data_IF_493656117197
#
_entry.id   IF_493656117197
#
_cell.length_a   1.000
_cell.length_b   1.000
_cell.length_c   1.000
_cell.angle_alpha   90.00
_cell.angle_beta   90.00
_cell.angle_gamma   90.00
#
_symmetry.space_group_name_H-M   'P 1'
#
loop_
_entity.id
_entity.type
_entity.pdbx_description
1 polymer ?
#
# COMPACT_ATOMS: atom_id res chain seq x y z
N UNK A 1 -15.50 -91.00 9.92
CA UNK A 1 -15.20 -89.77 11.33
C UNK A 1 -15.18 -88.31 10.35
N UNK A 2 -15.99 -87.38 10.21
CA UNK A 2 -15.90 -86.21 9.88
C UNK A 2 -14.89 -85.15 10.60
N UNK A 3 -14.18 -84.36 10.12
CA UNK A 3 -13.76 -83.08 10.99
C UNK A 3 -14.25 -81.87 11.29
N UNK A 4 -14.18 -80.90 12.12
CA UNK A 4 -15.40 -79.93 12.88
C UNK A 4 -14.90 -78.62 11.73
N UNK A 5 -15.85 -78.14 11.56
CA UNK A 5 -15.96 -76.75 10.60
C UNK A 5 -14.90 -75.20 11.23
N UNK A 6 -14.56 -74.69 10.57
CA UNK A 6 -13.98 -73.65 10.83
C UNK A 6 -14.83 -72.51 11.05
N UNK A 7 -14.53 -71.26 12.04
CA UNK A 7 -15.25 -70.58 12.08
C UNK A 7 -14.58 -69.26 11.14
N UNK A 8 -15.57 -68.50 10.65
CA UNK A 8 -15.31 -67.46 9.73
C UNK A 8 -14.64 -66.22 10.95
N UNK A 9 -13.79 -65.73 10.67
CA UNK A 9 -13.73 -64.21 11.08
C UNK A 9 -14.06 -63.51 10.24
N UNK A 10 -15.17 -62.93 11.12
CA UNK A 10 -15.54 -60.95 10.44
C UNK A 10 -15.02 -60.81 10.92
N UNK A 11 -14.10 -59.77 10.54
CA UNK A 11 -13.66 -58.46 11.04
C UNK A 11 -12.63 -57.56 10.01
N UNK A 12 -13.37 -56.56 9.65
CA UNK A 12 -13.25 -55.67 8.67
C UNK A 12 -13.88 -54.89 8.14
N UNK A 13 -14.27 -54.10 8.77
CA UNK A 13 -15.26 -52.87 7.95
C UNK A 13 -15.64 -51.57 9.01
N UNK A 14 -15.10 -51.36 9.77
CA UNK A 14 -15.57 -50.06 10.84
C UNK A 14 -13.80 -49.16 10.99
N UNK A 15 -12.79 -49.06 9.91
CA UNK A 15 -12.08 -48.04 10.06
C UNK A 15 -11.98 -46.83 8.39
N UNK A 16 -12.60 -47.09 7.82
CA UNK A 16 -12.50 -46.60 6.79
C UNK A 16 -13.37 -44.82 6.98
N UNK A 17 -14.03 -44.87 8.20
CA UNK A 17 -15.34 -43.50 7.41
C UNK A 17 -14.62 -42.24 8.59
N UNK A 18 -13.53 -42.81 9.35
CA UNK A 18 -13.15 -41.26 10.10
C UNK A 18 -12.30 -40.49 9.37
N UNK A 19 -11.48 -40.87 8.66
CA UNK A 19 -10.31 -40.08 8.04
C UNK A 19 -11.25 -38.84 6.88
N UNK A 20 -12.64 -38.91 6.54
CA UNK A 20 -12.66 -38.02 5.39
C UNK A 20 -13.84 -36.90 6.22
N UNK A 21 -13.87 -36.42 7.58
CA UNK A 21 -14.52 -35.69 7.86
C UNK A 21 -13.76 -34.17 8.33
N UNK A 22 -12.40 -34.07 8.18
CA UNK A 22 -11.33 -33.45 8.52
C UNK A 22 -11.18 -32.46 7.94
N UNK A 23 -10.73 -32.67 6.43
CA UNK A 23 -10.80 -31.96 5.49
C UNK A 23 -12.36 -30.95 5.11
N UNK A 24 -13.14 -30.58 6.30
CA UNK A 24 -13.85 -29.69 5.51
C UNK A 24 -14.30 -28.42 6.25
N UNK A 25 -13.06 -27.49 6.70
CA UNK A 25 -13.14 -26.28 7.51
C UNK A 25 -11.87 -25.95 7.24
N UNK A 26 -11.47 -25.86 6.21
CA UNK A 26 -10.33 -24.77 5.55
C UNK A 26 -11.03 -23.52 5.52
N UNK A 27 -11.35 -22.40 6.54
CA UNK A 27 -11.40 -21.20 6.39
C UNK A 27 -10.36 -20.53 5.48
N UNK A 28 -11.12 -19.78 4.63
CA UNK A 28 -10.15 -19.07 3.63
C UNK A 28 -9.67 -18.21 4.17
N UNK A 29 -8.64 -17.74 4.27
CA UNK A 29 -7.83 -16.71 4.75
C UNK A 29 -8.00 -15.38 3.75
N UNK A 30 -8.52 -14.01 5.29
CA UNK A 30 -8.79 -13.28 3.69
C UNK A 30 -7.43 -12.84 3.31
N UNK A 31 -7.50 -12.88 1.71
CA UNK A 31 -6.52 -12.70 1.31
C UNK A 31 -6.08 -10.84 0.65
N UNK A 32 -6.31 -9.93 1.78
CA UNK A 32 -6.40 -8.54 1.01
C UNK A 32 -6.01 -7.91 2.70
N UNK A 33 -5.22 -7.19 3.03
CA UNK A 33 -4.37 -6.51 1.97
C UNK A 33 -2.91 -7.62 1.46
N UNK A 34 -1.79 -7.58 0.73
CA UNK A 34 -1.06 -8.53 0.65
C UNK A 34 0.30 -7.70 1.26
N UNK A 35 0.07 -6.26 0.99
CA UNK A 35 1.14 -5.24 1.12
C UNK A 35 1.05 -4.36 2.03
N UNK A 36 1.54 -3.89 3.33
CA UNK A 36 1.41 -2.74 3.83
C UNK A 36 2.69 -2.31 3.92
N UNK A 37 1.90 -0.39 3.37
CA UNK A 37 3.35 0.87 3.31
C UNK A 37 2.83 2.02 4.32
N UNK A 38 4.08 2.29 4.99
CA UNK A 38 3.93 3.21 6.18
C UNK A 38 4.29 4.42 4.91
N UNK A 39 3.58 5.04 5.10
CA UNK A 39 3.85 6.35 3.99
C UNK A 39 4.37 7.35 5.04
N UNK A 40 5.46 8.49 4.55
CA UNK A 40 5.46 10.11 4.90
C UNK A 40 5.89 10.80 3.72
N UNK A 41 5.47 11.96 3.54
CA UNK A 41 5.64 12.84 2.37
C UNK A 41 5.78 13.76 2.75
N UNK A 42 6.40 14.46 1.72
CA UNK A 42 6.64 16.21 2.20
C UNK A 42 6.20 16.84 0.60
N UNK A 43 5.54 17.81 1.04
CA UNK A 43 4.73 18.33 -0.18
C UNK A 43 5.56 19.56 -0.54
N UNK A 44 6.53 19.54 -1.60
CA UNK A 44 7.54 20.63 -2.36
C UNK A 44 6.92 21.99 -3.26
N UNK A 45 7.17 22.53 -2.30
CA UNK A 45 7.04 24.43 -2.89
C UNK A 45 8.34 24.58 -3.34
N UNK A 46 8.00 25.09 -4.86
CA UNK A 46 9.28 25.80 -5.62
C UNK A 46 9.09 27.41 -5.77
N UNK A 47 9.22 28.20 -6.70
CA UNK A 47 9.33 29.69 -7.00
C UNK A 47 7.81 29.90 -6.70
N UNK A 48 7.66 31.17 -6.56
CA UNK A 48 6.13 31.98 -6.03
C UNK A 48 5.65 31.22 -5.23
N UNK A 49 6.26 30.38 -4.36
CA UNK A 49 4.86 29.71 -3.23
C UNK A 49 4.07 28.90 -3.75
N UNK A 50 4.47 28.35 -5.09
CA UNK A 50 3.34 27.26 -5.76
C UNK A 50 3.96 25.82 -5.27
N UNK A 51 3.16 24.77 -5.22
CA UNK A 51 3.56 23.20 -5.04
C UNK A 51 3.63 22.79 -6.52
N UNK A 52 4.67 22.07 -6.48
CA UNK A 52 5.71 21.85 -7.45
C UNK A 52 5.70 19.86 -7.91
N UNK A 53 5.71 19.86 -6.52
CA UNK A 53 5.06 17.86 -6.43
C UNK A 53 5.65 17.54 -5.30
N UNK A 54 5.49 15.96 -5.00
CA UNK A 54 5.26 15.57 -3.90
C UNK A 54 6.18 14.78 -3.72
N UNK A 55 7.17 14.66 -2.28
CA UNK A 55 8.26 13.37 -2.12
C UNK A 55 7.61 12.43 -1.00
N UNK A 56 7.69 11.31 -2.08
CA UNK A 56 7.79 9.96 -0.50
C UNK A 56 8.65 9.43 -0.29
N UNK A 57 8.16 8.96 0.92
CA UNK A 57 9.34 7.65 1.96
C UNK A 57 8.16 6.98 1.70
N UNK A 58 8.19 5.69 1.25
CA UNK A 58 7.53 4.78 1.29
C UNK A 58 7.89 3.42 2.07
N UNK A 59 7.62 2.91 3.54
CA UNK A 59 8.35 2.39 4.22
C UNK A 59 7.11 0.81 4.10
N UNK A 60 8.13 -0.35 3.72
CA UNK A 60 7.53 -1.97 3.34
C UNK A 60 6.90 -2.19 5.10
N UNK A 61 6.33 -3.37 4.96
CA UNK A 61 6.28 -4.07 5.85
C UNK A 61 7.71 -5.42 5.95
N UNK A 62 7.75 -5.95 6.89
CA UNK A 62 8.41 -6.82 7.20
C UNK A 62 8.61 -7.97 5.99
N UNK A 63 7.43 -8.94 5.67
CA UNK A 63 7.11 -9.91 4.66
C UNK A 63 7.61 -9.53 3.32
N UNK A 64 6.88 -8.16 2.82
CA UNK A 64 6.92 -7.78 1.77
C UNK A 64 8.92 -7.37 1.35
N UNK A 65 9.45 -6.88 2.18
CA UNK A 65 10.86 -6.48 2.43
C UNK A 65 11.92 -7.71 2.43
N UNK A 66 11.57 -8.53 3.10
CA UNK A 66 11.70 -10.18 3.31
C UNK A 66 12.25 -10.73 1.91
N UNK A 67 11.20 -10.65 1.02
CA UNK A 67 10.71 -11.40 -0.21
C UNK A 67 11.60 -9.99 -1.47
N UNK A 68 11.28 -8.89 -0.92
CA UNK A 68 12.18 -8.57 -2.11
C UNK A 68 13.66 -8.20 -2.21
N UNK A 69 14.20 -8.17 -0.96
CA UNK A 69 15.68 -8.27 -0.91
C UNK A 69 16.39 -9.65 -1.22
N UNK A 70 15.32 -10.80 -1.63
CA UNK A 70 15.84 -11.89 -1.93
C UNK A 70 17.08 -11.80 -2.84
N UNK A 71 18.15 -11.88 -2.92
CA UNK A 71 19.42 -12.37 -3.69
C UNK A 71 19.83 -10.95 -4.38
N UNK A 72 19.59 -9.65 -3.79
CA UNK A 72 20.18 -8.82 -3.85
C UNK A 72 21.29 -8.05 -2.86
N UNK A 73 22.02 -9.14 -2.02
CA UNK A 73 23.34 -8.92 -1.34
C UNK A 73 23.93 -9.72 -2.26
N UNK A 74 24.81 -8.99 -3.34
CA UNK A 74 25.43 -9.29 -4.29
C UNK A 74 26.98 -9.72 -3.77
N UNK A 75 27.73 -8.86 -2.80
CA UNK A 75 29.00 -9.39 -2.10
C UNK A 75 29.02 -10.27 -0.97
N UNK A 76 27.85 -10.65 -0.17
CA UNK A 76 27.24 -11.32 0.67
C UNK A 76 27.91 -10.76 1.87
N UNK A 77 27.82 -9.63 2.21
CA UNK A 77 28.35 -8.51 3.46
C UNK A 77 27.48 -8.71 4.24
N UNK A 78 26.13 -9.01 4.10
CA UNK A 78 24.62 -8.67 5.01
C UNK A 78 24.24 -7.34 5.26
N UNK A 79 24.33 -6.64 4.25
CA UNK A 79 24.48 -5.21 3.81
C UNK A 79 23.60 -4.58 2.73
N UNK A 80 22.81 -4.32 2.25
CA UNK A 80 22.26 -3.96 0.85
C UNK A 80 22.63 -2.21 0.93
N UNK A 81 23.20 -2.48 -0.05
CA UNK A 81 23.60 -0.95 -0.25
C UNK A 81 22.72 -0.41 -1.37
N UNK A 82 22.93 1.00 -1.97
CA UNK A 82 22.28 2.23 -2.44
C UNK A 82 22.33 1.38 -4.37
N UNK A 83 23.60 0.74 -4.23
CA UNK A 83 23.79 -0.05 -5.95
C UNK A 83 22.91 -1.51 -6.06
N UNK A 84 23.34 -1.87 -4.60
CA UNK A 84 22.60 -3.11 -5.14
C UNK A 84 21.33 -3.34 -4.81
N UNK A 85 20.43 -2.23 -4.59
CA UNK A 85 18.88 -1.72 -4.24
C UNK A 85 18.52 -1.28 -5.79
N UNK A 86 19.56 -0.52 -6.50
CA UNK A 86 19.06 0.63 -7.52
C UNK A 86 18.41 -0.52 -9.01
N UNK A 87 18.79 -1.94 -9.11
CA UNK A 87 17.24 -2.54 -10.11
C UNK A 87 16.64 -2.60 -9.54
N UNK A 88 15.76 -2.83 -8.33
CA UNK A 88 14.60 -2.71 -7.34
C UNK A 88 14.21 -1.53 -7.59
N UNK A 89 14.76 -0.46 -7.15
CA UNK A 89 14.18 1.23 -6.93
C UNK A 89 13.70 1.39 -8.68
N UNK A 90 14.10 0.77 -9.21
CA UNK A 90 13.89 1.39 -11.18
C UNK A 90 12.94 0.38 -11.68
N UNK A 91 12.89 -0.79 -10.89
CA UNK A 91 11.59 -1.69 -11.38
C UNK A 91 10.68 -1.46 -10.78
N UNK A 92 10.76 -0.70 -9.60
CA UNK A 92 9.27 -0.50 -8.53
C UNK A 92 8.53 0.97 -9.21
N UNK A 93 9.49 2.00 -9.57
CA UNK A 93 8.95 3.01 -10.08
C UNK A 93 8.19 2.87 -11.14
N UNK A 94 8.92 2.16 -12.56
CA UNK A 94 8.30 2.25 -13.03
C UNK A 94 7.27 1.29 -13.68
N UNK A 95 7.18 0.35 -12.56
CA UNK A 95 5.28 -0.46 -12.30
C UNK A 95 4.61 0.60 -12.23
N UNK A 96 4.88 1.69 -11.31
CA UNK A 96 3.98 2.18 -10.04
C UNK A 96 3.23 3.58 -10.98
N UNK A 97 3.74 3.83 -12.30
CA UNK A 97 2.73 4.18 -13.70
C UNK A 97 1.85 3.74 -13.81
N UNK A 98 1.46 2.28 -13.95
CA UNK A 98 -0.11 1.76 -14.20
C UNK A 98 -0.92 1.93 -13.20
N UNK A 99 -0.91 2.32 -12.27
CA UNK A 99 -1.29 2.80 -10.77
C UNK A 99 -1.43 4.28 -10.46
N UNK A 100 -1.19 5.07 -11.26
CA UNK A 100 -1.04 6.38 -11.26
C UNK A 100 -0.31 6.81 -10.17
N UNK A 101 0.88 5.74 -9.25
CA UNK A 101 1.99 6.08 -8.55
C UNK A 101 1.49 5.80 -7.29
N UNK A 102 -0.09 5.70 -7.34
CA UNK A 102 -0.86 5.11 -6.49
C UNK A 102 -0.83 6.74 -5.67
N UNK A 103 -1.01 8.00 -5.98
CA UNK A 103 -1.22 9.27 -5.90
C UNK A 103 -2.00 10.01 -6.14
N UNK A 104 -2.63 10.80 -5.94
CA UNK A 104 -3.74 11.46 -6.16
C UNK A 104 -4.12 12.56 -5.81
N UNK A 105 -3.52 13.69 -6.93
CA UNK A 105 -4.24 14.98 -5.99
C UNK A 105 -5.07 15.87 -6.71
N UNK A 106 -5.73 16.35 -6.31
CA UNK A 106 -7.22 17.18 -6.37
C UNK A 106 -7.33 18.64 -5.55
N UNK A 107 -8.17 19.36 -6.19
CA UNK A 107 -8.44 20.46 -5.51
C UNK A 107 -9.42 20.61 -4.59
N UNK A 108 -9.77 20.85 -3.17
CA UNK A 108 -10.87 20.87 -2.73
C UNK A 108 -12.30 20.17 -3.27
N UNK A 109 -12.59 19.01 -3.12
CA UNK A 109 -13.78 18.03 -3.47
C UNK A 109 -13.60 18.41 -4.70
N UNK A 110 -13.10 18.56 -5.32
CA UNK A 110 -12.59 18.12 -7.01
C UNK A 110 -12.30 17.08 -7.00
N UNK A 111 -12.98 15.72 -8.47
CA UNK A 111 -12.91 14.58 -8.39
C UNK A 111 -11.53 14.56 -9.71
N UNK A 112 -11.49 15.49 -10.01
CA UNK A 112 -10.39 15.78 -10.65
C UNK A 112 -8.96 15.55 -10.50
N UNK A 113 -8.17 14.35 -10.95
CA UNK A 113 -6.86 14.39 -10.35
C UNK A 113 -6.21 15.03 -11.45
N UNK A 114 -4.60 15.34 -10.52
CA UNK A 114 -3.96 16.67 -11.01
C UNK A 114 -3.23 15.77 -11.93
N UNK A 115 -2.66 16.21 -12.96
CA UNK A 115 -1.80 15.22 -13.33
C UNK A 115 -0.14 15.28 -13.24
N UNK A 116 0.52 14.12 -12.81
CA UNK A 116 1.63 14.08 -12.34
C UNK A 116 2.98 13.37 -13.45
N UNK A 117 4.09 13.81 -13.52
CA UNK A 117 5.15 13.34 -14.60
C UNK A 117 5.80 12.10 -13.76
N UNK A 118 6.62 11.29 -14.19
CA UNK A 118 7.29 10.36 -13.57
C UNK A 118 7.90 10.48 -12.91
N UNK A 119 8.40 9.69 -11.50
CA UNK A 119 9.02 9.69 -11.01
C UNK A 119 10.60 10.36 -11.06
N UNK A 120 11.01 11.31 -10.30
CA UNK A 120 12.54 11.62 -10.16
C UNK A 120 13.13 11.53 -8.61
N UNK A 121 14.38 11.13 -8.46
CA UNK A 121 15.25 11.46 -7.24
C UNK A 121 14.53 10.10 -6.78
N UNK A 122 15.27 8.87 -7.34
CA UNK A 122 14.18 7.52 -6.64
C UNK A 122 15.44 6.63 -6.30
N UNK A 123 15.29 6.02 -4.64
CA UNK A 123 16.11 5.35 -4.13
C UNK A 123 15.43 4.29 -3.48
N UNK A 124 16.26 3.33 -3.14
CA UNK A 124 15.62 2.57 -1.86
C UNK A 124 16.79 2.51 -0.84
N UNK A 125 15.98 2.55 0.21
CA UNK A 125 17.30 2.03 1.38
C UNK A 125 16.82 0.93 1.99
N UNK A 126 17.64 0.25 3.01
CA UNK A 126 17.51 -0.88 4.18
C UNK A 126 17.83 -0.57 5.37
N UNK A 127 17.05 -0.77 6.47
CA UNK A 127 17.35 0.19 7.92
C UNK A 127 16.42 -1.04 8.73
N UNK A 128 16.98 -1.51 9.61
CA UNK A 128 16.07 -1.86 10.79
C UNK A 128 14.94 -2.71 9.70
N UNK A 129 15.61 -3.93 9.09
CA UNK A 129 14.42 -4.97 7.81
C UNK A 129 13.88 -4.60 7.90
N UNK A 130 13.76 -3.20 7.43
CA UNK A 130 12.48 -2.42 6.52
C UNK A 130 13.31 -1.73 4.81
N UNK A 131 12.33 -1.89 3.90
CA UNK A 131 12.94 -1.30 2.75
C UNK A 131 11.70 -0.49 3.16
N UNK A 132 12.23 1.11 2.34
CA UNK A 132 12.16 1.92 2.02
C UNK A 132 12.47 2.72 0.81
N UNK A 133 10.85 2.84 0.02
CA UNK A 133 10.99 3.56 -1.82
C UNK A 133 11.10 5.06 -0.87
N UNK A 134 11.86 5.44 -1.90
CA UNK A 134 11.80 7.41 -2.10
C UNK A 134 11.75 7.72 -3.50
N UNK A 135 11.71 8.19 -3.80
CA UNK A 135 11.05 9.09 -4.79
C UNK A 135 10.78 10.55 -4.84
N UNK A 136 10.82 12.07 -6.09
CA UNK A 136 9.55 12.29 -5.99
C UNK A 136 8.90 12.78 -7.19
N UNK A 137 7.53 12.79 -6.99
CA UNK A 137 6.31 12.82 -8.16
C UNK A 137 6.55 14.34 -8.19
N UNK A 138 6.29 15.07 -9.76
CA UNK A 138 6.61 16.65 -9.96
C UNK A 138 4.77 16.51 -10.44
N UNK A 139 4.57 18.04 -9.84
CA UNK A 139 3.06 18.35 -10.52
C UNK A 139 3.42 18.23 -12.14
N UNK A 140 3.08 18.18 -13.11
CA UNK A 140 2.25 18.64 -14.54
C UNK A 140 2.87 20.22 -15.03
N UNK A 141 1.90 21.00 -13.79
CA UNK A 141 2.05 22.42 -13.92
C UNK A 141 2.00 22.63 -12.21
N UNK A 142 2.71 23.26 -11.99
CA UNK A 142 2.93 24.04 -10.28
C UNK A 142 1.65 24.49 -10.12
N UNK A 143 0.90 24.36 -8.97
CA UNK A 143 0.04 24.41 -8.00
C UNK A 143 -0.18 25.86 -7.05
N UNK A 144 -1.01 26.87 -7.25
CA UNK A 144 -1.28 27.38 -6.00
C UNK A 144 -2.18 27.02 -5.22
N UNK A 145 -1.92 27.17 -3.88
CA UNK A 145 -2.22 26.51 -2.74
C UNK A 145 -3.07 28.22 -2.17
N UNK A 146 -3.18 29.10 -2.66
CA UNK A 146 -3.35 30.02 -2.04
C UNK A 146 -5.31 30.35 -2.26
N UNK A 147 -6.18 29.99 -1.28
CA UNK A 147 -7.17 29.79 -0.67
C UNK A 147 -7.75 28.85 -1.40
N UNK A 148 -7.23 27.90 -1.73
CA UNK A 148 -7.81 26.40 -2.23
C UNK A 148 -6.90 25.30 -1.20
N UNK A 149 -8.09 24.20 -0.63
CA UNK A 149 -7.49 23.25 -0.07
C UNK A 149 -7.02 22.63 -0.79
N UNK A 150 -5.42 21.81 -1.40
CA UNK A 150 -5.05 21.02 -2.18
C UNK A 150 -4.68 19.95 -1.57
N UNK A 151 -5.82 18.41 -2.07
CA UNK A 151 -6.00 17.36 -1.10
C UNK A 151 -4.70 16.46 -1.78
N UNK A 152 -4.26 15.43 -1.22
CA UNK A 152 -3.37 14.54 -1.62
C UNK A 152 -3.93 13.23 -1.09
N UNK A 153 -4.28 12.22 -2.01
CA UNK A 153 -4.18 10.95 -1.32
C UNK A 153 -3.06 9.97 -2.20
N UNK A 154 -2.86 8.92 -1.02
CA UNK A 154 -1.86 7.69 -1.35
C UNK A 154 -2.83 6.62 -0.75
N UNK A 155 -3.52 5.99 -1.96
CA UNK A 155 -4.23 4.44 -2.23
C UNK A 155 -3.97 3.75 -3.33
N UNK A 156 -3.84 2.43 -3.01
CA UNK A 156 -4.39 1.55 -4.05
C UNK A 156 -5.48 1.23 -4.61
N UNK A 157 -6.44 1.57 -5.23
CA UNK A 157 -7.36 1.28 -6.03
C UNK A 157 -8.38 0.11 -5.67
N UNK A 158 -7.24 -1.00 -5.76
CA UNK A 158 -7.76 -2.51 -6.08
C UNK A 158 -7.46 -2.66 -4.00
N UNK A 159 -6.99 -2.16 -3.22
CA UNK A 159 -6.61 -2.59 -2.27
C UNK A 159 -5.36 -3.33 -1.61
N UNK A 160 -4.89 -4.26 -2.86
CA UNK A 160 -3.76 -4.82 -2.59
C UNK A 160 -2.10 -4.54 -1.98
N UNK A 161 -2.28 -3.12 -2.05
CA UNK A 161 -1.90 -2.63 -0.99
C UNK A 161 -2.23 -1.62 -0.03
N UNK A 162 -1.96 -1.88 1.19
CA UNK A 162 -2.68 -0.93 2.07
C UNK A 162 -1.41 0.23 2.93
N UNK A 163 -1.71 1.16 2.22
CA UNK A 163 -1.29 2.48 2.42
C UNK A 163 -1.29 3.05 3.78
N UNK A 164 -0.66 3.83 4.67
CA UNK A 164 -1.28 4.22 5.75
C UNK A 164 -0.28 5.34 5.79
N UNK A 165 -0.36 6.79 6.37
CA UNK A 165 0.33 7.75 6.85
C UNK A 165 1.00 7.26 8.37
N UNK A 166 2.31 7.47 8.48
CA UNK A 166 2.89 7.31 9.63
C UNK A 166 2.60 8.15 10.68
N UNK A 167 2.57 7.31 12.06
CA UNK A 167 2.06 8.12 13.18
C UNK A 167 2.74 9.52 13.73
N UNK A 168 3.99 9.94 13.06
CA UNK A 168 4.92 10.83 13.31
C UNK A 168 5.87 11.45 12.01
N UNK A 169 5.47 12.76 11.78
CA UNK A 169 5.48 13.45 11.06
C UNK A 169 5.33 12.74 9.75
N UNK A 170 3.66 12.70 9.35
CA UNK A 170 3.00 12.18 8.27
C UNK A 170 3.55 12.92 7.49
N UNK A 171 3.55 13.99 7.09
CA UNK A 171 3.41 14.97 6.39
C UNK A 171 4.29 16.47 6.81
N UNK A 172 4.91 16.86 5.45
CA UNK A 172 5.45 18.25 5.79
C UNK A 172 5.43 19.16 5.01
N UNK A 173 5.82 20.41 4.75
CA UNK A 173 6.28 21.36 4.01
C UNK A 173 7.59 21.12 3.78
N UNK A 174 7.97 21.19 2.67
CA UNK A 174 9.55 21.25 2.22
C UNK A 174 9.55 22.90 1.06
N UNK A 175 10.60 23.10 0.64
CA UNK A 175 10.85 24.29 -0.18
C UNK A 175 10.37 25.63 0.58
N UNK A 176 9.66 26.24 -0.48
CA UNK A 176 9.43 27.90 -0.11
C UNK A 176 8.25 28.19 -0.13
N UNK A 177 7.80 27.41 0.82
CA UNK A 177 5.87 27.86 0.84
C UNK A 177 5.83 29.45 1.21
N UNK A 178 4.36 30.33 1.13
CA UNK A 178 4.05 30.85 1.36
C UNK A 178 4.06 30.72 2.71
N UNK A 179 4.16 32.61 4.07
CA UNK A 179 3.40 32.19 5.12
C UNK A 179 2.29 31.82 5.42
N UNK A 180 2.16 31.00 6.63
CA UNK A 180 1.31 29.93 7.33
C UNK A 180 0.29 28.87 6.03
N UNK A 181 1.29 28.55 4.95
CA UNK A 181 0.64 27.33 4.90
C UNK A 181 1.18 26.27 5.85
N UNK A 182 0.66 24.93 5.99
CA UNK A 182 0.15 23.98 6.33
C UNK A 182 -0.10 22.67 6.15
N UNK A 183 -0.06 21.60 6.12
CA UNK A 183 -0.74 20.22 5.99
C UNK A 183 -1.58 19.18 7.29
N UNK A 184 -2.40 18.80 7.17
CA UNK A 184 -2.85 17.77 8.18
C UNK A 184 -3.15 16.60 7.60
N UNK A 185 -3.33 15.57 8.62
CA UNK A 185 -3.84 14.10 8.02
C UNK A 185 -5.58 14.15 8.20
N UNK A 186 -6.40 13.83 7.14
CA UNK A 186 -7.76 13.90 7.51
C UNK A 186 -7.94 11.64 7.54
N UNK A 187 -8.25 11.15 8.34
CA UNK A 187 -8.51 10.18 8.36
C UNK A 187 -9.94 9.62 7.79
N UNK A 188 -10.21 8.48 7.10
CA UNK A 188 -11.26 8.06 6.11
C UNK A 188 -12.45 7.85 7.17
N UNK A 189 -13.47 8.16 6.97
CA UNK A 189 -14.86 8.09 7.31
C UNK A 189 -15.55 6.40 7.44
N UNK A 190 -14.75 5.68 8.67
CA UNK A 190 -15.34 4.50 8.70
C UNK A 190 -16.62 3.90 9.56
N UNK A 191 -17.01 4.58 10.04
CA UNK A 191 -18.06 4.90 11.28
C UNK A 191 -18.97 3.70 11.13
N UNK A 192 -19.26 2.98 10.09
CA UNK A 192 -20.42 2.57 10.26
C UNK A 192 -20.12 0.77 9.85
N UNK A 193 -21.26 -0.21 10.43
CA UNK A 193 -20.68 -1.38 10.23
C UNK A 193 -20.93 -2.09 8.60
N UNK A 194 -21.30 -1.36 7.78
CA UNK A 194 -21.33 -1.85 6.25
C UNK A 194 -19.57 -1.68 5.98
N UNK A 195 -18.97 -0.89 6.39
CA UNK A 195 -17.72 -0.64 6.11
C UNK A 195 -16.74 -2.10 6.79
N UNK A 196 -16.69 -2.36 7.38
CA UNK A 196 -16.65 -3.83 8.01
C UNK A 196 -16.83 -4.76 7.41
N UNK A 197 -17.69 -4.82 6.75
CA UNK A 197 -18.57 -5.84 5.74
C UNK A 197 -18.22 -5.48 4.53
N UNK A 198 -17.35 -4.95 3.53
CA UNK A 198 -16.87 -4.50 2.92
C UNK A 198 -15.13 -4.54 2.83
N UNK A 199 -14.63 -5.34 4.14
CA UNK A 199 -13.57 -5.77 4.70
C UNK A 199 -13.69 -7.20 4.14
N UNK A 200 -15.08 -8.08 3.64
CA UNK A 200 -14.84 -9.22 4.03
C UNK A 200 -14.23 -10.06 2.34
N UNK A 201 -13.85 -11.17 2.62
CA UNK A 201 -13.22 -12.11 1.36
C UNK A 201 -14.65 -12.25 0.17
N UNK A 202 -15.48 -12.21 0.56
CA UNK A 202 -16.63 -12.57 -0.65
C UNK A 202 -16.84 -11.27 -1.18
N UNK A 203 -16.46 -10.11 -0.60
CA UNK A 203 -16.72 -8.31 -1.21
C UNK A 203 -15.48 -8.28 -2.34
N UNK A 204 -13.89 -8.59 -1.55
CA UNK A 204 -12.96 -8.57 -2.55
C UNK A 204 -13.39 -9.12 -3.55
N UNK A 205 -13.63 -10.58 -3.57
CA UNK A 205 -13.69 -11.48 -4.86
C UNK A 205 -14.88 -11.18 -6.14
N UNK A 206 -15.37 -10.25 -5.54
CA UNK A 206 -16.60 -9.33 -6.37
C UNK A 206 -16.09 -8.36 -7.13
N UNK A 207 -14.95 -7.30 -6.97
CA UNK A 207 -14.35 -6.60 -7.27
C UNK A 207 -13.50 -6.78 -8.29
N UNK A 208 -13.91 -5.83 -9.56
CA UNK A 208 -13.37 -5.84 -11.29
C UNK A 208 -12.37 -5.22 -10.95
N UNK A 209 -11.33 -5.18 -11.80
CA UNK A 209 -10.17 -4.67 -11.94
C UNK A 209 -9.88 -3.06 -12.07
N UNK A 210 -11.11 -2.50 -12.20
CA UNK A 210 -11.75 -1.07 -12.03
C UNK A 210 -12.42 -0.85 -11.09
N UNK A 211 -12.13 -1.68 -10.04
CA UNK A 211 -13.13 -0.81 -8.85
C UNK A 211 -11.82 0.11 -7.89
N UNK A 212 -12.82 1.28 -7.36
CA UNK A 212 -11.75 2.43 -6.64
C UNK A 212 -11.97 1.30 -5.10
N UNK A 213 -12.00 0.93 -4.87
CA UNK A 213 -12.54 -0.19 -3.51
C UNK A 213 -11.39 1.02 -2.43
N UNK A 214 -10.52 0.90 -3.16
CA UNK A 214 -9.23 1.51 -1.63
C UNK A 214 -9.16 3.05 -1.41
N UNK A 215 -9.86 3.49 -2.31
CA UNK A 215 -10.09 4.94 -1.74
C UNK A 215 -11.28 5.67 -0.71
N UNK A 216 -11.75 4.28 -0.19
CA UNK A 216 -12.45 4.42 0.94
C UNK A 216 -11.58 4.17 2.12
N UNK A 217 -10.22 3.79 2.40
CA UNK A 217 -9.47 3.92 3.63
C UNK A 217 -8.41 4.25 3.33
N UNK A 218 -8.51 5.59 2.41
CA UNK A 218 -7.39 6.44 1.71
C UNK A 218 -7.43 7.56 3.00
N UNK A 219 -6.25 7.68 3.83
CA UNK A 219 -6.04 8.81 4.49
C UNK A 219 -5.88 9.99 3.52
N UNK A 220 -6.23 11.45 3.64
CA UNK A 220 -5.60 12.55 2.76
C UNK A 220 -4.89 13.01 3.56
N UNK A 221 -3.40 14.08 2.63
CA UNK A 221 -3.20 14.88 3.47
C UNK A 221 -3.39 16.13 2.36
N UNK A 222 -4.37 17.09 3.64
CA UNK A 222 -4.78 18.29 3.19
C UNK A 222 -3.60 19.60 3.45
N UNK A 223 -3.49 20.13 2.06
CA UNK A 223 -2.86 21.34 1.91
C UNK A 223 -3.47 22.30 2.15
N UNK A 224 -3.14 23.17 3.23
CA UNK A 224 -3.74 25.09 3.13
C UNK A 224 -2.63 25.62 2.87
N UNK A 225 -3.13 26.89 2.41
CA UNK A 225 -1.99 28.08 2.87
C UNK A 225 -3.61 29.64 3.35
N UNK A 226 -2.71 30.13 3.53
CA UNK A 226 -3.84 31.34 4.46
C UNK A 226 -3.97 32.19 3.53
N UNK A 227 -4.86 33.03 3.07
CA UNK A 227 -5.13 33.77 2.30
C UNK A 227 -5.04 35.48 2.75
N UNK A 228 -3.92 36.13 2.45
CA UNK A 228 -3.41 37.55 3.03
C UNK A 228 -3.98 38.54 2.04
#
# INVERSE_FOLDING_TARGET
>A
MPPPHGAKCQRGLATVIVVAAVCGFAREAPAHPHVWATVRSEIVFGPEHRITGIRHAWTFDEFYTAMAVQGLDTNGDGVFSKEELKPLAEVNVNSLKEFDYFTFVHLDKSDDNLPLKPPEDYWLDYDKSLLTLHFTLPLEQPLDAKGNDVDVDVYDPTFFVAFGFAKEQPVKIAGDPAPGCGAEIKQPDLDNEEDAKALSEAFFSQLGPNSNFGSQFAQTAIVRCATH
#
